data_IF_799788470281
#
_entry.id   IF_799788470281
#
_cell.length_a   1.000
_cell.length_b   1.000
_cell.length_c   1.000
_cell.angle_alpha   90.00
_cell.angle_beta   90.00
_cell.angle_gamma   90.00
#
_symmetry.space_group_name_H-M   'P 1'
#
loop_
_entity.id
_entity.type
_entity.pdbx_description
1 polymer ?
#
# COMPACT_ATOMS: atom_id res chain seq x y z
N UNK A 1 -11.87 22.42 18.56
CA UNK A 1 -11.92 21.40 17.95
C UNK A 1 -10.50 20.82 18.18
N UNK A 2 -10.23 19.44 19.03
CA UNK A 2 -8.98 19.07 19.92
C UNK A 2 -7.88 18.51 18.69
N UNK A 3 -7.17 18.62 18.75
CA UNK A 3 -5.37 18.18 18.19
C UNK A 3 -6.52 16.61 17.21
N UNK A 4 -6.69 16.12 18.86
CA UNK A 4 -7.38 14.40 18.37
C UNK A 4 -8.27 14.41 17.06
N UNK A 5 -9.43 15.20 17.93
CA UNK A 5 -10.45 15.47 16.40
C UNK A 5 -10.10 15.33 14.84
N UNK A 6 -8.70 16.28 14.49
CA UNK A 6 -8.49 16.73 13.21
C UNK A 6 -7.64 16.07 12.94
N UNK A 7 -6.98 14.86 13.85
CA UNK A 7 -6.37 13.90 13.08
C UNK A 7 -7.52 12.79 12.67
N UNK A 8 -8.19 12.21 13.43
CA UNK A 8 -9.29 11.63 13.04
C UNK A 8 -10.29 11.96 11.41
N UNK A 9 -10.27 13.54 11.51
CA UNK A 9 -10.89 13.54 10.57
C UNK A 9 -10.03 13.76 9.30
N UNK A 10 -8.37 14.22 9.29
CA UNK A 10 -7.42 14.21 8.35
C UNK A 10 -7.81 12.30 7.73
N UNK A 11 -7.73 11.35 9.00
CA UNK A 11 -7.26 9.60 8.29
C UNK A 11 -9.02 9.49 7.51
N UNK A 12 -10.01 10.12 8.46
CA UNK A 12 -11.07 9.62 7.50
C UNK A 12 -11.18 10.35 6.03
N UNK A 13 -10.94 11.23 6.02
CA UNK A 13 -10.38 12.28 4.24
C UNK A 13 -9.43 11.53 3.76
N UNK A 14 -8.59 10.69 3.96
CA UNK A 14 -7.65 10.01 3.42
C UNK A 14 -7.92 8.92 2.91
N UNK A 15 -8.90 8.31 3.68
CA UNK A 15 -9.73 6.66 3.35
C UNK A 15 -10.59 7.28 2.58
N UNK A 16 -11.88 8.26 2.31
CA UNK A 16 -12.52 8.38 1.44
C UNK A 16 -11.62 8.66 0.16
N UNK A 17 -10.62 9.39 0.36
CA UNK A 17 -10.38 9.80 -1.32
C UNK A 17 -9.67 8.87 -1.75
N UNK A 18 -9.10 7.81 -1.25
CA UNK A 18 -8.47 6.09 -1.53
C UNK A 18 -9.56 5.43 -2.64
N UNK A 19 -10.26 5.17 -1.12
CA UNK A 19 -11.76 4.91 -1.79
C UNK A 19 -12.42 5.19 -3.41
N UNK A 20 -12.72 6.46 -3.11
CA UNK A 20 -12.99 7.24 -4.47
C UNK A 20 -12.51 7.00 -5.72
N UNK A 21 -11.21 7.31 -5.11
CA UNK A 21 -9.92 7.20 -6.52
C UNK A 21 -9.96 5.31 -7.08
N UNK A 22 -10.23 4.50 -6.49
CA UNK A 22 -9.54 3.58 -6.48
C UNK A 22 -11.26 2.97 -7.37
N UNK A 23 -12.21 3.60 -7.36
CA UNK A 23 -13.51 3.23 -8.00
C UNK A 23 -13.28 3.91 -9.17
N UNK A 24 -12.76 4.69 -9.82
CA UNK A 24 -12.81 5.92 -10.48
C UNK A 24 -12.14 4.84 -11.94
N UNK A 25 -12.31 5.15 -13.26
CA UNK A 25 -11.20 5.00 -14.72
C UNK A 25 -10.04 5.65 -14.08
N UNK A 26 -8.90 5.08 -15.31
CA UNK A 26 -7.82 6.12 -15.37
C UNK A 26 -8.28 7.38 -16.08
N UNK A 27 -9.40 7.98 -16.95
CA UNK A 27 -9.79 8.84 -17.28
C UNK A 27 -10.62 10.12 -16.43
N UNK A 28 -11.19 9.08 -15.44
CA UNK A 28 -11.76 10.16 -14.68
C UNK A 28 -10.87 10.86 -13.78
N UNK A 29 -10.00 9.93 -13.18
CA UNK A 29 -8.69 10.27 -12.18
C UNK A 29 -7.94 11.63 -12.90
N UNK A 30 -7.42 11.16 -14.23
CA UNK A 30 -7.17 12.10 -14.94
C UNK A 30 -7.72 13.48 -14.96
N UNK A 31 -9.16 13.55 -15.19
CA UNK A 31 -10.15 14.61 -15.53
C UNK A 31 -9.96 15.29 -14.12
N UNK A 32 -10.10 14.65 -12.73
CA UNK A 32 -10.17 14.88 -11.38
C UNK A 32 -9.26 15.66 -11.03
N UNK A 33 -7.45 15.22 -11.90
CA UNK A 33 -6.14 15.66 -11.62
C UNK A 33 -6.30 17.39 -12.02
N UNK A 34 -6.69 17.34 -13.23
CA UNK A 34 -6.82 18.37 -13.65
C UNK A 34 -7.83 19.42 -13.49
N UNK A 35 -9.18 18.93 -13.05
CA UNK A 35 -9.76 20.14 -12.21
C UNK A 35 -8.95 20.50 -10.97
N UNK A 36 -8.19 19.38 -9.92
CA UNK A 36 -7.63 19.82 -8.68
C UNK A 36 -6.32 20.68 -9.69
N UNK A 37 -5.70 20.70 -10.12
CA UNK A 37 -4.54 21.71 -11.08
C UNK A 37 -5.03 22.85 -11.24
N UNK A 38 -6.31 23.20 -11.87
CA UNK A 38 -6.85 24.56 -12.22
C UNK A 38 -6.75 25.05 -10.98
N UNK A 39 -7.72 23.94 -9.81
CA UNK A 39 -8.09 24.95 -8.57
C UNK A 39 -6.58 25.32 -7.75
N UNK A 40 -5.39 24.69 -8.07
CA UNK A 40 -4.44 25.90 -7.75
C UNK A 40 -4.22 24.65 -6.24
N UNK A 41 -5.56 23.71 -6.66
CA UNK A 41 -4.84 22.66 -5.12
C UNK A 41 -4.02 21.37 -5.23
N UNK A 42 -3.31 21.23 -6.55
CA UNK A 42 -2.00 20.28 -7.02
C UNK A 42 -1.59 21.27 -7.54
N UNK A 43 -1.15 22.15 -6.82
CA UNK A 43 0.37 23.05 -7.64
C UNK A 43 1.47 21.85 -7.46
N UNK A 44 1.61 20.68 -7.85
CA UNK A 44 2.51 19.55 -8.22
C UNK A 44 2.21 17.84 -7.98
N UNK A 45 2.06 17.17 -8.73
CA UNK A 45 1.39 16.13 -8.65
C UNK A 45 2.12 15.23 -8.16
N UNK A 46 1.14 14.22 -7.60
CA UNK A 46 1.30 13.25 -6.36
C UNK A 46 1.77 13.57 -5.41
N UNK A 47 2.29 14.78 -5.23
CA UNK A 47 3.18 15.23 -3.64
C UNK A 47 2.52 15.32 -2.49
N UNK A 48 0.53 16.11 -2.86
CA UNK A 48 0.41 16.07 -1.02
C UNK A 48 -0.26 14.77 -0.90
N UNK A 49 -0.77 13.85 -1.47
CA UNK A 49 -0.67 12.60 -0.84
C UNK A 49 0.20 12.33 0.17
N UNK A 50 1.70 12.20 -0.17
CA UNK A 50 2.69 11.96 0.21
C UNK A 50 3.04 12.69 1.56
N UNK A 51 2.56 14.67 1.35
CA UNK A 51 2.57 15.02 2.25
C UNK A 51 1.85 15.11 3.16
N UNK A 52 -0.02 14.96 3.05
CA UNK A 52 -0.94 14.40 3.74
C UNK A 52 -0.38 12.88 4.45
N UNK A 53 0.46 11.83 4.21
CA UNK A 53 1.14 10.78 4.72
C UNK A 53 2.08 11.27 6.01
N UNK A 54 2.84 12.40 5.36
CA UNK A 54 4.00 12.50 6.15
C UNK A 54 3.53 13.29 7.56
N UNK A 55 2.54 14.34 7.55
CA UNK A 55 1.31 15.03 8.49
C UNK A 55 1.06 14.06 9.41
N UNK A 56 0.42 13.14 8.80
CA UNK A 56 -0.12 11.87 10.04
C UNK A 56 0.64 11.32 10.44
N UNK A 57 1.85 10.82 9.85
CA UNK A 57 2.92 10.36 10.92
C UNK A 57 3.85 11.17 11.44
N UNK A 58 4.06 12.35 11.04
CA UNK A 58 4.83 13.45 12.35
C UNK A 58 3.40 14.02 13.28
N UNK A 59 2.11 13.74 12.98
CA UNK A 59 1.37 13.99 14.41
C UNK A 59 1.34 12.83 15.20
N UNK A 60 1.42 11.79 14.42
CA UNK A 60 1.09 10.16 15.72
C UNK A 60 2.33 10.14 16.37
N UNK A 61 3.47 10.52 15.88
CA UNK A 61 4.86 10.52 16.56
C UNK A 61 4.14 12.29 18.04
N UNK A 62 3.39 11.61 18.83
CA UNK A 62 3.81 12.55 20.17
C UNK A 62 5.32 12.43 20.77
N UNK A 63 5.79 13.58 21.04
CA UNK A 63 7.13 13.73 21.51
C UNK A 63 6.96 12.87 22.87
N UNK A 64 8.26 11.49 22.72
CA UNK A 64 8.50 10.96 24.08
C UNK A 64 8.83 11.92 25.33
N UNK A 65 7.72 12.49 26.18
CA UNK A 65 7.79 12.87 27.87
C UNK A 65 7.45 11.03 28.32
N UNK A 66 8.64 10.17 28.39
CA UNK A 66 8.41 9.41 29.55
C UNK A 66 7.57 9.53 30.90
N UNK A 67 6.09 8.85 31.04
CA UNK A 67 6.82 7.73 32.12
C UNK A 67 5.83 6.64 32.01
N UNK A 68 6.35 5.72 32.53
CA UNK A 68 6.05 4.18 33.04
C UNK A 68 5.21 3.59 32.59
N UNK A 69 5.15 2.33 31.69
CA UNK A 69 4.49 1.38 31.64
C UNK A 69 3.39 1.09 31.92
N UNK A 70 2.62 0.78 30.46
CA UNK A 70 1.55 0.32 30.17
C UNK A 70 1.51 -0.43 28.37
N UNK A 71 1.88 -0.95 28.08
CA UNK A 71 1.81 -2.33 27.07
C UNK A 71 1.77 -1.88 25.59
N UNK A 72 2.52 -2.59 24.60
CA UNK A 72 2.96 -2.05 23.31
C UNK A 72 2.20 -3.38 22.08
N UNK A 73 1.59 -3.97 22.81
CA UNK A 73 0.64 -4.90 22.36
C UNK A 73 -0.47 -4.50 21.41
N UNK A 74 -1.36 -3.56 20.83
CA UNK A 74 -2.26 -3.32 19.54
C UNK A 74 -1.55 -3.27 18.57
N UNK A 75 -0.44 -2.20 18.51
CA UNK A 75 0.30 -1.47 17.51
C UNK A 75 0.93 -2.69 16.47
N UNK A 76 1.98 -3.77 17.60
CA UNK A 76 2.39 -5.11 17.42
C UNK A 76 1.73 -5.99 16.75
N UNK A 77 0.82 -5.92 17.13
CA UNK A 77 -0.88 -6.95 16.21
C UNK A 77 -1.25 -6.42 15.20
N UNK A 78 -1.33 -5.49 14.86
CA UNK A 78 -1.89 -4.49 13.64
C UNK A 78 -0.98 -4.96 12.55
N UNK A 79 0.63 -4.52 13.01
CA UNK A 79 1.46 -4.95 12.24
C UNK A 79 1.82 -6.41 11.81
N UNK A 80 1.25 -7.61 12.70
CA UNK A 80 1.27 -8.46 12.25
C UNK A 80 0.30 -9.36 10.99
N UNK A 81 -1.21 -8.56 11.80
CA UNK A 81 -2.11 -8.71 11.11
C UNK A 81 -1.86 -8.54 9.65
N UNK A 82 -1.50 -7.06 9.52
CA UNK A 82 -1.28 -6.73 8.08
C UNK A 82 -0.15 -7.56 7.05
N UNK A 83 0.95 -7.91 7.80
CA UNK A 83 2.07 -8.70 7.31
C UNK A 83 1.40 -9.85 6.85
N UNK A 84 0.33 -10.62 7.41
CA UNK A 84 -0.36 -12.05 7.42
C UNK A 84 -1.04 -11.92 6.54
N UNK A 85 -1.84 -10.59 6.58
CA UNK A 85 -2.84 -10.53 4.95
C UNK A 85 -1.86 -10.25 3.52
N UNK A 86 -1.07 -9.29 3.62
CA UNK A 86 -0.07 -9.60 2.53
C UNK A 86 0.46 -10.75 2.15
N UNK A 87 0.71 -11.93 2.89
CA UNK A 87 1.60 -13.52 2.98
C UNK A 87 0.02 -13.77 2.27
N UNK A 88 -1.18 -13.53 2.34
CA UNK A 88 -2.48 -14.21 1.88
C UNK A 88 -2.52 -13.46 0.83
N UNK A 89 -2.23 -12.50 0.12
CA UNK A 89 -2.15 -11.69 -1.06
C UNK A 89 -1.69 -12.20 -1.93
N UNK A 90 -0.43 -12.13 -1.70
CA UNK A 90 0.93 -13.19 -2.17
C UNK A 90 0.76 -14.17 -3.23
N UNK A 91 0.18 -15.47 -1.95
CA UNK A 91 -0.56 -16.66 -2.66
C UNK A 91 -1.56 -16.38 -3.34
N UNK A 92 -2.70 -15.90 -3.58
CA UNK A 92 -3.75 -15.36 -4.47
C UNK A 92 -2.81 -15.21 -5.85
N UNK A 93 -2.29 -13.77 -6.01
CA UNK A 93 -1.17 -13.38 -6.71
C UNK A 93 -0.34 -14.62 -7.61
N UNK A 94 0.30 -15.35 -7.18
CA UNK A 94 1.29 -16.05 -7.22
C UNK A 94 0.13 -16.97 -8.15
N UNK A 95 -0.67 -17.34 -7.88
CA UNK A 95 -2.30 -18.62 -8.69
C UNK A 95 -2.48 -17.75 -9.86
N UNK A 96 -2.89 -16.67 -9.58
CA UNK A 96 -3.14 -15.24 -11.07
C UNK A 96 -1.90 -15.67 -12.11
N UNK A 97 -0.60 -15.19 -11.23
CA UNK A 97 0.28 -15.23 -12.26
C UNK A 97 0.70 -16.91 -13.12
N UNK A 98 0.57 -17.90 -11.94
CA UNK A 98 0.75 -18.87 -12.67
C UNK A 98 -0.48 -18.96 -14.09
N UNK A 99 -1.74 -18.89 -13.63
CA UNK A 99 -2.68 -18.55 -14.64
C UNK A 99 -2.31 -17.98 -16.03
N UNK A 100 -1.55 -17.05 -16.03
CA UNK A 100 -1.06 -15.84 -16.75
C UNK A 100 0.05 -16.90 -17.49
N UNK A 101 0.77 -17.49 -17.25
CA UNK A 101 1.75 -17.93 -17.55
C UNK A 101 1.56 -18.91 -18.48
N UNK A 102 0.59 -19.69 -17.71
CA UNK A 102 0.15 -20.72 -18.31
C UNK A 102 -0.47 -20.84 -19.80
N UNK A 103 -1.30 -19.63 -19.72
CA UNK A 103 -2.20 -19.16 -21.25
C UNK A 103 -0.95 -18.54 -21.69
N UNK A 104 0.39 -17.54 -21.59
CA UNK A 104 0.89 -17.16 -22.50
C UNK A 104 2.17 -18.46 -23.01
N UNK A 105 2.23 -19.08 -22.46
CA UNK A 105 2.70 -20.98 -22.87
C UNK A 105 1.87 -21.05 -23.76
N UNK A 106 0.55 -20.96 -24.13
CA UNK A 106 -0.49 -21.36 -25.30
C UNK A 106 -0.34 -20.73 -26.30
N UNK A 107 0.25 -19.64 -26.22
CA UNK A 107 0.07 -18.51 -27.43
C UNK A 107 1.53 -19.06 -28.05
N UNK A 108 1.61 -18.39 -29.32
CA UNK A 108 2.75 -18.18 -30.10
C UNK A 108 3.42 -16.91 -29.28
N UNK A 109 4.80 -17.29 -29.14
CA UNK A 109 5.77 -16.66 -28.39
C UNK A 109 6.20 -15.26 -29.35
N UNK A 110 5.89 -15.38 -30.67
CA UNK A 110 6.29 -14.48 -31.16
C UNK A 110 5.76 -13.24 -31.38
N UNK A 111 4.03 -12.83 -31.17
CA UNK A 111 3.21 -11.47 -30.72
C UNK A 111 3.82 -10.79 -30.42
N UNK A 112 4.39 -9.54 -30.62
CA UNK A 112 4.79 -8.41 -29.81
C UNK A 112 3.81 -7.57 -28.44
N UNK A 113 2.63 -8.74 -28.78
CA UNK A 113 1.68 -8.45 -27.27
C UNK A 113 1.97 -9.46 -26.51
N UNK A 114 2.09 -10.56 -27.31
CA UNK A 114 2.73 -11.79 -25.90
C UNK A 114 3.70 -11.33 -24.87
N UNK A 115 5.16 -10.93 -25.82
CA UNK A 115 6.21 -11.13 -25.21
C UNK A 115 5.69 -9.12 -24.12
N UNK A 116 5.40 -8.43 -24.33
CA UNK A 116 5.04 -7.52 -23.46
C UNK A 116 4.10 -7.50 -22.44
N UNK A 117 3.26 -8.94 -22.78
CA UNK A 117 2.45 -9.24 -21.63
C UNK A 117 3.45 -10.60 -20.95
N UNK A 118 4.24 -11.39 -20.98
CA UNK A 118 5.40 -11.66 -20.28
C UNK A 118 6.32 -11.17 -19.70
N UNK A 119 6.74 -10.28 -19.76
CA UNK A 119 7.86 -9.42 -19.29
C UNK A 119 6.89 -8.80 -17.85
N UNK A 120 5.78 -8.17 -18.40
CA UNK A 120 4.57 -7.60 -17.09
C UNK A 120 4.76 -8.58 -16.40
N UNK A 121 4.41 -9.73 -16.48
CA UNK A 121 3.97 -10.95 -15.74
C UNK A 121 5.32 -11.03 -14.80
N UNK A 122 6.26 -11.43 -15.75
CA UNK A 122 7.68 -11.73 -14.63
C UNK A 122 8.01 -10.09 -13.75
N UNK A 123 7.59 -9.23 -14.55
CA UNK A 123 8.08 -8.31 -13.40
C UNK A 123 7.18 -8.25 -11.95
N UNK A 124 5.78 -8.35 -11.90
CA UNK A 124 4.37 -8.72 -10.92
C UNK A 124 5.33 -9.92 -10.37
N UNK A 125 5.70 -11.22 -11.07
CA UNK A 125 5.97 -12.32 -10.01
C UNK A 125 6.83 -11.80 -9.46
N UNK A 126 7.99 -10.88 -9.42
CA UNK A 126 8.96 -10.68 -8.90
C UNK A 126 8.66 -9.59 -7.85
N UNK A 127 7.66 -8.79 -7.76
CA UNK A 127 7.57 -7.92 -7.28
C UNK A 127 6.72 -8.71 -5.84
N UNK A 128 5.99 -9.55 -6.21
CA UNK A 128 5.07 -10.25 -4.95
C UNK A 128 6.26 -11.22 -4.42
N UNK A 129 6.76 -11.56 -5.08
CA UNK A 129 8.30 -12.24 -4.28
C UNK A 129 8.69 -11.96 -3.25
N UNK A 130 9.15 -9.86 -3.33
CA UNK A 130 9.54 -9.90 -2.97
C UNK A 130 8.41 -8.62 -1.50
N UNK A 131 7.66 -9.08 -1.88
CA UNK A 131 6.15 -8.56 -0.77
C UNK A 131 5.94 -9.84 0.15
N UNK A 132 6.29 -10.89 -0.06
CA UNK A 132 6.69 -12.16 0.54
C UNK A 132 7.28 -12.24 1.68
N UNK A 133 8.57 -12.23 0.74
CA UNK A 133 9.96 -11.73 1.39
C UNK A 133 9.80 -10.96 2.84
N UNK A 134 9.86 -9.68 2.14
CA UNK A 134 9.53 -8.60 3.31
C UNK A 134 8.10 -8.98 4.71
N UNK A 135 7.00 -9.54 4.12
CA UNK A 135 5.92 -10.02 5.17
C UNK A 135 6.65 -10.77 5.63
N UNK A 136 7.15 -11.77 5.67
CA UNK A 136 8.07 -12.96 6.01
C UNK A 136 9.29 -12.32 7.11
N UNK A 137 9.99 -11.73 6.84
CA UNK A 137 10.96 -10.70 7.66
C UNK A 137 10.29 -10.12 8.99
N UNK A 138 9.24 -9.35 8.71
CA UNK A 138 8.48 -8.71 9.51
C UNK A 138 7.82 -9.57 10.88
N UNK A 139 7.27 -10.71 10.61
CA UNK A 139 6.49 -11.74 11.41
C UNK A 139 7.65 -12.42 12.27
N UNK A 140 8.65 -12.54 11.10
CA UNK A 140 10.16 -13.44 11.85
C UNK A 140 10.61 -12.56 13.36
N UNK A 141 10.49 -10.88 12.72
CA UNK A 141 11.47 -10.06 13.48
C UNK A 141 10.26 -9.73 14.80
N UNK A 142 9.13 -9.80 14.76
CA UNK A 142 8.59 -9.29 15.92
C UNK A 142 8.31 -10.95 16.51
N UNK A 143 8.56 -12.20 16.31
CA UNK A 143 8.49 -13.17 17.20
C UNK A 143 10.24 -13.34 17.52
N UNK A 144 10.94 -12.79 17.64
CA UNK A 144 12.70 -12.33 18.21
C UNK A 144 12.17 -11.31 18.74
N UNK A 145 11.52 -10.49 19.06
CA UNK A 145 11.44 -9.25 19.74
C UNK A 145 10.60 -9.54 20.96
N UNK A 146 9.85 -10.70 20.85
CA UNK A 146 9.07 -10.61 22.30
C UNK A 146 9.54 -11.32 23.80
N UNK A 147 10.66 -11.90 23.28
CA UNK A 147 11.62 -12.37 24.58
C UNK A 147 12.19 -11.89 25.10
N UNK A 148 12.18 -10.51 25.08
CA UNK A 148 12.88 -9.36 26.22
C UNK A 148 12.32 -8.93 27.07
#
# INVERSE_FOLDING_TARGET
>A
MTVAALLTELHHSDYIIKTILRAMTVQQQARVGAELERAGIAGEGMTRHHERAAVIAAATAVPATVPTSASPAPHLLDIEAQAVDVLTQAEHADVLLQAVFDKLDQMERSTPAAVAINCFATCAARAVALMREAAENIIGSLKDGGAA
#
